data_IF_762476219548
#
_entry.id   IF_762476219548
#
_cell.length_a   1.000
_cell.length_b   1.000
_cell.length_c   1.000
_cell.angle_alpha   90.00
_cell.angle_beta   90.00
_cell.angle_gamma   90.00
#
_symmetry.space_group_name_H-M   'P 1'
#
loop_
_entity.id
_entity.type
_entity.pdbx_description
1 polymer ?
#
# COMPACT_ATOMS: atom_id res chain seq x y z
N UNK A 1 -58.96 14.55 -0.77
CA UNK A 1 -58.25 15.59 -2.06
C UNK A 1 -56.62 15.06 -1.18
N UNK A 2 -56.30 13.64 -1.86
CA UNK A 2 -54.85 13.71 -0.95
C UNK A 2 -54.02 15.45 -1.77
N UNK A 3 -53.96 16.43 -1.74
CA UNK A 3 -53.24 17.34 -1.61
C UNK A 3 -51.94 16.67 -2.45
N UNK A 4 -51.00 17.17 -3.21
CA UNK A 4 -49.27 17.26 -3.83
C UNK A 4 -49.04 17.28 -2.91
N UNK A 5 -48.58 18.39 -1.63
CA UNK A 5 -48.15 18.25 -0.29
C UNK A 5 -48.19 17.19 0.36
N UNK A 6 -49.30 16.07 0.18
CA UNK A 6 -48.71 14.86 1.16
C UNK A 6 -47.76 13.73 0.36
N UNK A 7 -47.92 13.92 -1.16
CA UNK A 7 -47.48 13.12 -2.00
C UNK A 7 -46.13 13.31 -2.08
N UNK A 8 -45.43 15.01 -2.04
CA UNK A 8 -44.02 15.20 -2.11
C UNK A 8 -43.43 14.90 -0.41
N UNK A 9 -44.42 15.26 0.63
CA UNK A 9 -43.90 14.76 2.04
C UNK A 9 -43.10 13.49 2.35
N UNK A 10 -44.41 12.45 1.61
CA UNK A 10 -44.28 10.86 1.69
C UNK A 10 -43.13 10.66 1.07
N UNK A 11 -42.75 11.04 -0.12
CA UNK A 11 -41.85 10.92 -1.18
C UNK A 11 -40.38 11.51 -0.49
N UNK A 12 -40.54 13.04 0.38
CA UNK A 12 -39.24 13.52 1.07
C UNK A 12 -38.41 12.73 1.97
N UNK A 13 -39.88 11.50 2.68
CA UNK A 13 -39.83 10.90 4.09
C UNK A 13 -38.93 9.65 3.48
N UNK A 14 -39.79 9.12 2.43
CA UNK A 14 -38.84 7.50 1.84
C UNK A 14 -38.02 7.56 1.53
N UNK A 15 -37.29 8.98 0.73
CA UNK A 15 -35.87 9.47 0.29
C UNK A 15 -35.00 8.97 1.58
N UNK A 16 -35.64 10.06 2.69
CA UNK A 16 -34.34 10.57 3.38
C UNK A 16 -34.26 9.14 4.22
N UNK A 17 -35.16 8.00 4.63
CA UNK A 17 -35.23 6.77 4.81
C UNK A 17 -34.49 5.79 4.54
N UNK A 18 -34.59 5.84 3.21
CA UNK A 18 -33.39 4.93 2.03
C UNK A 18 -32.04 5.69 2.45
N UNK A 19 -31.85 6.70 2.29
CA UNK A 19 -30.70 7.33 2.67
C UNK A 19 -30.19 7.10 3.75
N UNK A 20 -30.93 7.22 4.86
CA UNK A 20 -30.14 6.74 6.23
C UNK A 20 -29.85 5.14 6.07
N UNK A 21 -31.04 4.08 5.47
CA UNK A 21 -30.22 3.14 5.52
C UNK A 21 -29.22 2.61 4.91
N UNK A 22 -28.87 3.30 3.35
CA UNK A 22 -27.68 2.84 2.51
C UNK A 22 -26.69 3.11 3.85
N UNK A 23 -26.65 4.75 3.95
CA UNK A 23 -25.12 5.25 5.17
C UNK A 23 -24.90 3.95 6.06
N UNK A 24 -26.22 3.23 7.01
CA UNK A 24 -26.05 2.56 7.83
C UNK A 24 -25.33 1.46 7.61
N UNK A 25 -25.45 0.79 6.18
CA UNK A 25 -25.40 -0.69 5.82
C UNK A 25 -24.06 0.10 5.40
N UNK A 26 -24.04 0.91 4.78
CA UNK A 26 -22.44 1.11 4.13
C UNK A 26 -21.19 1.72 6.00
N UNK A 27 -21.71 2.25 6.55
CA UNK A 27 -20.87 2.47 7.87
C UNK A 27 -20.93 0.58 8.63
N UNK A 28 -21.58 0.12 8.12
CA UNK A 28 -21.78 -1.14 8.54
C UNK A 28 -20.75 -2.12 8.35
N UNK A 29 -20.84 -1.83 6.89
CA UNK A 29 -19.45 -2.85 5.70
C UNK A 29 -18.68 -1.95 5.71
N UNK A 30 -18.26 -0.80 6.02
CA UNK A 30 -16.70 0.48 5.88
C UNK A 30 -16.03 -0.54 6.58
N UNK A 31 -14.54 -0.44 5.90
CA UNK A 31 -13.20 -1.04 6.76
C UNK A 31 -13.44 -0.14 8.12
N UNK A 32 -12.70 -0.93 9.43
CA UNK A 32 -12.54 -0.45 10.10
C UNK A 32 -11.19 -0.94 11.13
N UNK A 33 -10.37 0.29 10.62
CA UNK A 33 -8.67 -0.24 10.61
C UNK A 33 -8.71 -0.49 12.32
N UNK A 34 -8.00 -1.38 12.96
CA UNK A 34 -8.01 -1.42 14.40
C UNK A 34 -6.82 -0.55 14.63
N UNK A 35 -7.06 -0.39 16.16
CA UNK A 35 -5.86 0.33 17.06
C UNK A 35 -4.82 -0.04 16.94
N UNK A 36 -3.70 0.75 16.87
CA UNK A 36 -2.61 0.37 17.03
C UNK A 36 -1.78 0.08 18.50
N UNK A 37 -0.86 -1.26 18.82
CA UNK A 37 -0.48 -1.15 19.97
C UNK A 37 0.54 -0.85 20.51
N UNK A 38 0.71 -0.59 21.64
CA UNK A 38 2.31 0.30 21.66
C UNK A 38 3.75 -0.43 21.34
N UNK A 39 3.10 -2.32 21.84
CA UNK A 39 4.29 -2.88 21.40
C UNK A 39 4.70 -2.78 19.98
N UNK A 40 3.98 -2.14 18.93
CA UNK A 40 4.15 -2.45 17.48
C UNK A 40 4.91 -1.02 17.33
N UNK A 41 5.06 0.07 18.27
CA UNK A 41 5.73 0.82 18.01
C UNK A 41 7.49 0.93 17.97
N UNK A 42 7.94 -0.29 18.56
CA UNK A 42 9.46 -0.58 18.66
C UNK A 42 9.44 -1.62 17.19
N UNK A 43 10.61 -2.04 16.97
CA UNK A 43 11.63 -2.89 16.32
C UNK A 43 12.69 -3.81 16.46
N UNK A 44 12.92 -4.83 16.13
CA UNK A 44 13.97 -5.74 16.28
C UNK A 44 15.31 -5.54 15.69
N UNK A 45 16.58 -5.52 15.26
CA UNK A 45 17.74 -5.13 14.67
C UNK A 45 18.65 -6.46 15.25
N UNK A 46 19.35 -6.44 13.68
CA UNK A 46 20.51 -7.75 14.26
C UNK A 46 21.61 -6.58 14.73
N UNK A 47 21.61 -5.68 15.30
CA UNK A 47 22.54 -5.01 16.23
C UNK A 47 22.31 -4.95 17.62
N UNK A 48 21.21 -4.87 17.88
CA UNK A 48 20.85 -5.13 19.78
C UNK A 48 19.66 -6.04 19.41
N UNK A 49 19.28 -6.79 21.22
CA UNK A 49 18.68 -7.56 21.24
C UNK A 49 17.77 -6.75 21.68
N UNK A 50 17.62 -5.75 22.32
CA UNK A 50 16.66 -4.93 23.47
C UNK A 50 16.07 -4.07 22.11
N UNK A 51 14.43 -4.31 22.02
CA UNK A 51 13.31 -3.29 21.10
C UNK A 51 13.56 -2.02 20.71
N UNK A 52 14.31 -1.47 19.98
CA UNK A 52 14.25 -0.01 20.35
C UNK A 52 12.96 0.91 19.42
N UNK A 53 12.48 2.41 19.53
CA UNK A 53 11.71 2.83 18.88
C UNK A 53 11.57 3.25 17.55
N UNK A 54 10.66 2.59 16.73
CA UNK A 54 10.66 3.59 15.14
C UNK A 54 10.41 4.91 15.22
N UNK A 55 11.28 5.30 14.97
CA UNK A 55 10.61 6.62 14.21
C UNK A 55 9.38 6.82 13.34
N UNK A 56 8.97 8.40 13.76
CA UNK A 56 7.82 9.09 13.06
C UNK A 56 7.77 9.26 11.89
N UNK A 57 6.65 9.42 10.55
CA UNK A 57 6.48 9.93 9.49
C UNK A 57 6.42 11.60 9.70
N UNK A 58 5.92 12.16 10.81
CA UNK A 58 6.07 13.55 11.00
C UNK A 58 7.89 14.04 11.67
N UNK A 59 8.30 13.61 11.68
CA UNK A 59 9.88 13.35 11.62
C UNK A 59 10.40 13.57 10.94
N UNK A 60 11.57 14.67 10.83
CA UNK A 60 12.14 15.25 9.67
C UNK A 60 12.93 13.61 9.12
N UNK A 61 13.33 13.98 7.93
CA UNK A 61 13.99 12.35 7.62
C UNK A 61 15.72 12.63 7.94
N UNK A 62 15.74 11.40 7.78
CA UNK A 62 17.69 11.40 8.53
C UNK A 62 18.00 10.00 7.29
N UNK A 63 17.49 10.07 7.17
CA UNK A 63 17.84 8.71 5.87
C UNK A 63 17.11 9.47 4.22
N UNK A 64 17.85 8.84 3.39
CA UNK A 64 17.70 9.32 1.81
C UNK A 64 16.34 8.27 1.54
N UNK A 65 16.49 6.69 1.92
CA UNK A 65 15.75 5.52 1.19
C UNK A 65 15.22 5.08 2.48
N UNK A 66 13.89 5.00 2.65
CA UNK A 66 13.15 3.61 3.38
C UNK A 66 12.62 2.57 2.77
N UNK A 67 12.97 1.64 2.47
CA UNK A 67 12.11 0.35 2.01
C UNK A 67 11.68 -0.71 3.13
N UNK A 68 9.81 -0.67 3.04
CA UNK A 68 9.46 -1.02 3.66
C UNK A 68 8.63 -2.61 3.12
N UNK A 69 8.77 -3.22 3.53
CA UNK A 69 8.55 -4.54 2.81
C UNK A 69 7.48 -5.48 3.95
N UNK A 70 5.97 -5.46 3.72
CA UNK A 70 4.82 -6.36 4.26
C UNK A 70 5.22 -7.66 4.16
N UNK A 71 5.72 -8.63 5.56
CA UNK A 71 5.27 -9.98 5.47
C UNK A 71 4.82 -10.91 6.27
N UNK A 72 4.07 -11.56 5.48
CA UNK A 72 3.44 -12.68 6.38
C UNK A 72 3.58 -13.77 5.96
N UNK A 73 4.24 -14.92 6.43
CA UNK A 73 4.44 -16.26 6.56
C UNK A 73 5.83 -16.08 4.82
N UNK A 74 7.01 -15.60 4.96
CA UNK A 74 7.70 -15.30 3.98
C UNK A 74 8.66 -16.02 3.83
N UNK A 75 9.02 -17.22 5.05
CA UNK A 75 10.75 -17.30 5.04
C UNK A 75 11.21 -18.34 3.66
N UNK A 76 10.55 -18.28 2.68
CA UNK A 76 11.50 -18.90 1.37
C UNK A 76 11.50 -17.67 0.57
N UNK A 77 10.19 -16.57 0.67
CA UNK A 77 10.87 -15.54 -0.66
C UNK A 77 11.36 -14.32 -0.32
N UNK A 78 11.20 -13.83 1.23
CA UNK A 78 12.05 -12.98 1.58
C UNK A 78 13.55 -12.89 1.48
N UNK A 79 14.28 -13.90 1.28
CA UNK A 79 15.66 -14.02 0.85
C UNK A 79 16.03 -13.86 -0.10
N UNK A 80 15.18 -13.88 -1.07
CA UNK A 80 15.65 -13.40 -2.48
C UNK A 80 15.20 -11.88 -2.90
N UNK A 81 14.22 -11.33 -1.84
CA UNK A 81 14.07 -9.96 -1.98
C UNK A 81 15.55 -9.29 -1.58
N UNK A 82 15.50 -9.95 -0.54
CA UNK A 82 16.83 -9.37 0.28
C UNK A 82 18.28 -9.07 -0.46
N UNK A 83 18.42 -10.14 -1.18
CA UNK A 83 19.74 -10.48 -1.42
C UNK A 83 19.52 -9.21 -2.98
N UNK A 84 18.37 -9.30 -3.35
CA UNK A 84 18.21 -8.29 -4.34
C UNK A 84 18.90 -6.83 -3.79
N UNK A 85 18.19 -6.40 -3.09
CA UNK A 85 18.51 -5.43 -2.04
C UNK A 85 20.02 -5.08 -2.38
N UNK A 86 20.29 -5.98 -1.55
CA UNK A 86 21.40 -5.90 -0.78
C UNK A 86 22.66 -5.89 -2.05
N UNK A 87 22.38 -6.96 -3.35
CA UNK A 87 23.51 -6.92 -4.77
C UNK A 87 23.71 -5.90 -5.24
N UNK A 88 21.99 -4.90 -4.91
CA UNK A 88 21.81 -3.55 -5.93
C UNK A 88 22.54 -2.58 -4.97
N UNK A 89 22.06 -2.36 -4.03
CA UNK A 89 22.81 -1.32 -2.61
C UNK A 89 24.20 -1.36 -2.56
N UNK A 90 24.93 -2.65 -2.69
CA UNK A 90 26.44 -2.69 -3.12
C UNK A 90 27.04 -2.05 -4.16
N UNK A 91 26.03 -2.37 -5.46
CA UNK A 91 26.96 -1.85 -6.89
C UNK A 91 26.72 -0.34 -7.10
N UNK A 92 26.31 0.34 -6.14
CA UNK A 92 25.86 1.86 -6.09
C UNK A 92 27.19 1.98 -5.82
N UNK A 93 27.27 3.48 -6.71
CA UNK A 93 28.93 4.07 -6.50
C UNK A 93 28.81 5.02 -5.94
N UNK A 94 27.83 5.91 -5.71
CA UNK A 94 27.68 6.70 -4.28
C UNK A 94 26.83 5.88 -3.28
N UNK A 95 27.02 6.00 -2.21
CA UNK A 95 26.32 4.80 -0.86
C UNK A 95 25.58 6.19 -0.35
N UNK A 96 24.04 5.85 -0.59
CA UNK A 96 23.24 6.54 0.23
C UNK A 96 22.84 6.14 1.70
N UNK A 97 22.07 6.80 2.59
CA UNK A 97 21.71 6.49 3.75
C UNK A 97 20.24 5.40 3.26
N UNK A 98 20.34 4.35 4.49
CA UNK A 98 18.94 3.73 3.95
C UNK A 98 18.91 2.93 5.06
N UNK A 99 16.89 2.03 5.15
CA UNK A 99 16.85 1.44 5.88
C UNK A 99 16.12 0.16 5.29
N UNK A 100 15.72 -1.34 5.62
CA UNK A 100 14.72 -2.15 5.15
C UNK A 100 13.86 -2.27 6.91
N UNK A 101 12.64 -1.65 6.41
CA UNK A 101 11.42 -2.11 7.36
C UNK A 101 10.98 -3.50 7.30
N UNK A 102 10.93 -4.52 7.58
CA UNK A 102 10.26 -5.92 7.64
C UNK A 102 9.14 -5.63 8.78
N UNK A 103 7.63 -5.14 7.97
CA UNK A 103 6.77 -5.48 8.89
C UNK A 103 6.17 -6.52 9.15
N UNK A 104 6.48 -7.36 9.98
CA UNK A 104 6.14 -9.13 9.89
C UNK A 104 4.84 -8.91 11.17
N UNK A 105 3.46 -9.10 10.10
CA UNK A 105 2.28 -9.33 10.15
C UNK A 105 1.50 -10.59 10.95
N UNK A 106 2.45 -10.94 12.03
CA UNK A 106 2.43 -12.11 13.06
C UNK A 106 2.51 -13.16 12.20
N UNK A 107 3.59 -13.80 11.82
CA UNK A 107 3.88 -14.58 11.35
C UNK A 107 4.26 -16.09 12.30
N UNK A 108 3.95 -17.05 11.50
CA UNK A 108 4.01 -18.48 12.73
C UNK A 108 5.14 -19.01 12.06
N UNK A 109 6.03 -18.45 10.93
CA UNK A 109 7.17 -19.20 10.56
C UNK A 109 8.20 -18.34 10.87
N UNK A 110 9.35 -19.13 9.95
CA UNK A 110 10.73 -18.37 10.41
C UNK A 110 10.98 -17.18 10.19
N UNK A 111 9.90 -16.29 9.50
CA UNK A 111 10.13 -14.84 8.56
C UNK A 111 10.60 -14.15 9.64
N UNK A 112 10.96 -13.71 10.80
CA UNK A 112 11.49 -12.65 11.58
C UNK A 112 12.99 -13.37 12.26
N UNK A 113 13.11 -14.23 11.91
CA UNK A 113 14.58 -15.09 12.28
C UNK A 113 15.40 -15.07 10.44
N UNK A 114 15.08 -15.16 10.00
CA UNK A 114 15.63 -15.12 8.20
C UNK A 114 15.76 -13.63 8.25
N UNK A 115 15.06 -12.55 8.88
CA UNK A 115 15.34 -11.10 8.51
C UNK A 115 16.16 -10.84 9.13
N UNK A 116 16.42 -11.25 10.69
CA UNK A 116 17.67 -10.77 11.83
C UNK A 116 18.96 -11.19 11.30
N UNK A 117 18.80 -12.52 10.59
CA UNK A 117 19.82 -13.00 10.26
C UNK A 117 20.91 -12.43 9.09
N UNK A 118 19.63 -12.81 8.33
CA UNK A 118 20.43 -11.70 6.96
C UNK A 118 20.66 -10.18 7.33
N UNK A 119 20.32 -9.68 7.89
CA UNK A 119 20.86 -8.09 8.15
C UNK A 119 22.30 -8.54 8.95
N UNK A 120 22.33 -9.73 9.91
CA UNK A 120 23.81 -9.57 10.64
C UNK A 120 24.65 -10.53 9.75
N UNK A 121 24.23 -10.92 8.66
CA UNK A 121 24.86 -11.65 7.74
C UNK A 121 26.01 -10.78 6.62
N UNK A 122 25.10 -9.78 6.03
CA UNK A 122 25.33 -8.49 4.86
C UNK A 122 25.57 -7.41 5.68
N UNK A 123 25.48 -6.96 6.84
CA UNK A 123 25.66 -5.88 7.65
C UNK A 123 24.67 -4.86 7.04
N UNK A 124 23.19 -5.11 7.00
CA UNK A 124 22.07 -4.59 6.02
C UNK A 124 21.44 -4.27 7.04
N UNK A 125 21.17 -2.81 7.41
CA UNK A 125 20.23 -1.93 8.03
C UNK A 125 18.44 -2.65 8.23
N UNK A 126 18.50 -3.36 8.49
CA UNK A 126 17.03 -4.14 8.76
C UNK A 126 16.24 -3.99 10.08
N UNK A 127 15.52 -3.58 10.38
CA UNK A 127 14.28 -3.41 11.15
C UNK A 127 13.47 -3.74 10.99
N UNK A 128 12.89 -5.02 11.60
CA UNK A 128 11.75 -5.87 11.91
C UNK A 128 10.83 -5.54 13.30
N UNK A 129 9.60 -4.95 12.31
CA UNK A 129 8.69 -4.47 13.39
C UNK A 129 7.69 -5.64 13.05
N UNK A 130 7.01 -6.12 14.64
CA UNK A 130 6.19 -7.26 14.47
C UNK A 130 4.98 -6.52 14.54
N UNK A 131 3.52 -6.65 14.09
CA UNK A 131 2.34 -6.58 14.67
C UNK A 131 1.91 -7.95 15.13
N UNK A 132 1.43 -7.49 16.63
CA UNK A 132 0.70 -8.38 17.53
C UNK A 132 -0.24 -9.55 17.04
N UNK A 133 -1.07 -8.84 16.27
CA UNK A 133 -2.73 -9.49 15.26
C UNK A 133 -2.25 -9.36 13.75
N UNK A 134 -1.78 -10.03 13.15
CA UNK A 134 -2.53 -10.40 11.65
C UNK A 134 -3.55 -9.01 11.24
N UNK A 135 -2.61 -7.95 10.41
CA UNK A 135 -3.29 -6.30 10.60
C UNK A 135 -3.62 -6.36 9.05
N UNK A 136 -3.22 -7.85 7.92
CA UNK A 136 -3.55 -7.50 6.82
C UNK A 136 -2.03 -6.49 5.69
N UNK A 137 -2.31 -6.80 4.40
CA UNK A 137 -0.64 -5.96 3.32
C UNK A 137 -1.22 -4.72 4.02
N UNK A 138 -2.79 -3.79 3.65
CA UNK A 138 -2.40 -2.39 3.53
C UNK A 138 -2.36 -1.91 5.18
N UNK A 139 -2.37 -3.01 6.08
CA UNK A 139 -2.32 -2.22 7.66
C UNK A 139 -0.87 -2.52 7.59
N UNK A 140 0.10 -3.16 7.57
CA UNK A 140 1.16 -4.04 7.69
C UNK A 140 2.05 -2.65 6.73
N UNK A 141 1.67 -2.78 5.55
CA UNK A 141 2.08 -1.33 4.49
C UNK A 141 2.07 0.32 5.29
N UNK A 142 1.01 0.47 5.96
CA UNK A 142 0.41 1.79 6.09
C UNK A 142 1.57 1.96 7.51
N UNK A 143 1.50 1.34 8.21
CA UNK A 143 2.09 0.67 9.19
C UNK A 143 3.83 1.42 9.32
N UNK A 144 4.32 -0.03 8.33
CA UNK A 144 6.11 0.19 8.23
C UNK A 144 5.97 1.80 6.98
N UNK A 145 5.31 2.34 6.85
CA UNK A 145 5.70 3.72 6.10
C UNK A 145 5.13 4.79 7.12
N UNK A 146 4.46 4.46 8.16
CA UNK A 146 4.33 5.93 9.34
C UNK A 146 5.62 5.13 10.43
N UNK A 147 6.06 4.83 10.01
CA UNK A 147 7.52 4.37 10.77
C UNK A 147 8.52 4.52 10.08
N UNK A 148 8.66 4.96 9.05
CA UNK A 148 10.09 5.26 7.97
C UNK A 148 10.40 6.35 8.38
N UNK A 149 11.92 6.45 8.21
CA UNK A 149 13.14 7.62 8.25
C UNK A 149 13.40 8.13 7.20
N UNK A 150 13.41 7.33 6.01
CA UNK A 150 13.46 7.95 4.45
C UNK A 150 13.23 9.64 4.41
N UNK A 151 13.55 9.96 3.57
CA UNK A 151 13.23 11.34 2.66
C UNK A 151 12.21 10.61 1.63
N UNK A 152 12.64 9.64 0.93
CA UNK A 152 11.97 8.92 0.22
C UNK A 152 11.62 7.15 0.66
N UNK A 153 10.21 6.70 0.56
CA UNK A 153 9.77 5.69 1.01
C UNK A 153 9.25 4.57 -0.19
N UNK A 154 9.78 3.43 0.16
CA UNK A 154 9.29 3.07 -1.19
C UNK A 154 8.76 1.35 -0.14
N UNK A 155 7.59 1.44 -0.79
CA UNK A 155 6.98 -0.14 -0.64
C UNK A 155 7.41 -1.02 -1.53
N UNK A 156 7.60 -1.60 -1.37
CA UNK A 156 8.01 -3.39 -2.21
C UNK A 156 7.30 -4.53 -1.60
N UNK A 157 6.62 -5.69 -1.87
CA UNK A 157 6.48 -6.89 -2.12
C UNK A 157 7.45 -7.95 -1.43
N UNK A 158 7.55 -8.92 -0.58
CA UNK A 158 8.56 -9.82 -0.09
C UNK A 158 8.57 -10.70 -1.20
N UNK A 159 7.59 -10.70 -1.90
CA UNK A 159 8.37 -11.95 -2.98
C UNK A 159 9.15 -11.77 -4.22
N UNK A 160 9.89 -11.19 -3.90
CA UNK A 160 11.06 -10.69 -4.95
C UNK A 160 10.50 -10.76 -6.01
N UNK A 161 9.32 -10.25 -7.02
CA UNK A 161 8.77 -10.30 -8.08
C UNK A 161 9.46 -9.35 -8.83
N UNK A 162 9.66 -8.47 -8.49
CA UNK A 162 9.81 -6.91 -8.90
C UNK A 162 11.03 -6.75 -8.64
N UNK A 163 12.07 -6.56 -9.90
CA UNK A 163 13.65 -6.38 -9.45
C UNK A 163 13.87 -4.73 -8.91
N UNK A 164 14.67 -5.31 -7.77
CA UNK A 164 14.81 -3.81 -7.10
C UNK A 164 15.33 -2.50 -7.73
N UNK A 165 16.38 -2.89 -8.84
CA UNK A 165 16.89 -1.94 -9.33
C UNK A 165 16.00 -0.80 -10.65
N UNK A 166 14.64 -1.50 -10.56
CA UNK A 166 14.00 -0.13 -10.74
C UNK A 166 13.68 0.84 -10.54
N UNK A 167 14.52 0.81 -8.90
CA UNK A 167 13.81 2.07 -8.08
C UNK A 167 14.61 3.21 -8.64
N UNK A 168 15.86 3.25 -9.42
CA UNK A 168 15.93 3.95 -9.90
C UNK A 168 15.24 4.91 -10.99
N UNK A 169 14.63 4.29 -11.72
CA UNK A 169 13.60 4.49 -12.83
C UNK A 169 12.03 6.01 -12.12
N UNK A 170 11.78 4.94 -10.42
CA UNK A 170 10.83 5.47 -9.81
C UNK A 170 11.64 6.81 -8.80
N UNK A 171 12.58 6.78 -8.64
CA UNK A 171 13.33 7.70 -8.28
C UNK A 171 13.36 9.43 -9.13
N UNK A 172 13.61 8.96 -10.54
CA UNK A 172 14.23 9.49 -11.51
C UNK A 172 12.87 10.44 -11.42
N UNK A 173 11.43 9.56 -12.21
CA UNK A 173 10.39 9.66 -12.26
C UNK A 173 9.67 10.88 -10.85
N UNK A 174 10.22 10.73 -9.68
CA UNK A 174 9.58 11.53 -8.46
C UNK A 174 10.12 12.65 -8.53
N UNK A 175 10.95 13.01 -8.92
CA UNK A 175 12.23 14.32 -8.88
C UNK A 175 11.47 14.99 -10.24
N UNK A 176 11.17 14.39 -11.40
CA UNK A 176 11.08 14.88 -12.24
C UNK A 176 9.53 15.80 -11.85
N UNK A 177 8.72 14.67 -11.42
CA UNK A 177 7.31 14.98 -11.47
C UNK A 177 7.03 15.71 -10.28
N UNK A 178 8.02 15.83 -9.30
CA UNK A 178 7.26 16.13 -7.99
C UNK A 178 6.94 17.75 -8.16
N UNK A 179 5.56 18.11 -7.19
CA UNK A 179 5.07 19.61 -6.85
C UNK A 179 4.93 19.74 -5.71
N UNK A 180 5.69 20.88 -4.92
CA UNK A 180 5.61 21.26 -3.52
C UNK A 180 6.49 19.67 -2.46
N UNK A 181 6.99 19.12 -3.06
CA UNK A 181 7.50 18.11 -2.68
C UNK A 181 6.81 16.63 -2.94
N UNK A 182 5.29 16.82 -3.15
CA UNK A 182 5.10 15.55 -3.19
C UNK A 182 4.78 14.72 -4.57
N UNK A 183 4.63 13.50 -4.44
CA UNK A 183 5.64 12.95 -5.84
C UNK A 183 4.88 11.37 -5.19
N UNK A 184 4.02 10.61 -6.25
CA UNK A 184 3.68 8.81 -6.13
C UNK A 184 4.60 8.62 -7.58
N UNK A 185 5.07 7.81 -7.16
CA UNK A 185 5.91 6.18 -8.28
C UNK A 185 5.41 5.12 -8.21
N UNK A 186 4.25 4.76 -9.21
CA UNK A 186 3.73 2.89 -9.38
C UNK A 186 4.28 2.50 -10.45
N UNK A 187 4.96 1.68 -9.82
CA UNK A 187 6.05 0.53 -10.65
C UNK A 187 4.83 -0.01 -11.64
N UNK A 188 4.97 -0.47 -13.19
CA UNK A 188 3.35 -0.73 -13.69
C UNK A 188 4.24 -1.79 -14.54
N UNK A 189 3.75 -2.90 -14.43
CA UNK A 189 3.83 -4.29 -15.43
C UNK A 189 2.97 -4.50 -17.15
N UNK A 190 1.72 -3.23 -17.31
CA UNK A 190 1.33 -2.98 -18.03
C UNK A 190 1.89 -2.22 -18.64
N UNK A 191 3.00 -1.75 -18.31
CA UNK A 191 3.93 -0.80 -19.27
C UNK A 191 5.33 -1.72 -20.05
N UNK A 192 5.19 -3.17 -19.37
CA UNK A 192 6.59 -3.56 -19.77
C UNK A 192 5.97 -4.58 -20.54
N UNK A 193 5.02 -5.36 -20.26
CA UNK A 193 3.97 -6.48 -20.62
C UNK A 193 3.57 -6.69 -22.76
N UNK A 194 4.81 -5.27 -23.58
CA UNK A 194 4.51 -5.74 -24.57
C UNK A 194 5.40 -7.07 -25.38
N UNK A 195 5.87 -7.09 -24.01
CA UNK A 195 6.80 -8.49 -24.52
C UNK A 195 6.88 -9.31 -23.56
N UNK A 196 6.11 -10.63 -24.42
CA UNK A 196 6.00 -12.00 -23.98
C UNK A 196 5.87 -12.41 -22.73
N UNK A 197 4.27 -12.55 -22.94
CA UNK A 197 4.18 -14.29 -22.10
C UNK A 197 2.43 -14.71 -22.32
N UNK A 198 2.57 -15.49 -23.32
CA UNK A 198 1.59 -16.18 -23.87
C UNK A 198 1.46 -17.24 -22.56
N UNK A 199 1.23 -17.02 -21.46
CA UNK A 199 0.69 -18.34 -20.58
C UNK A 199 -0.78 -18.69 -20.54
N UNK A 200 -1.32 -19.91 -20.93
CA UNK A 200 -2.18 -20.69 -20.97
C UNK A 200 -3.01 -20.35 -19.67
N UNK A 201 -3.76 -19.18 -19.26
CA UNK A 201 -4.41 -18.89 -18.36
C UNK A 201 -6.08 -19.17 -18.81
N UNK A 202 -6.23 -20.37 -18.07
CA UNK A 202 -7.95 -20.55 -17.64
C UNK A 202 -8.21 -19.66 -17.88
N UNK A 203 -9.51 -19.87 -18.45
CA UNK A 203 -10.32 -19.12 -19.58
C UNK A 203 -10.82 -18.30 -18.40
N UNK A 204 -11.41 -18.27 -16.70
CA UNK A 204 -12.22 -18.18 -16.21
C UNK A 204 -11.50 -17.34 -15.69
N UNK A 205 -10.01 -17.47 -14.75
CA UNK A 205 -9.12 -16.43 -14.60
C UNK A 205 -9.11 -15.24 -15.60
N UNK A 206 -9.06 -15.71 -16.67
CA UNK A 206 -8.55 -14.15 -17.84
C UNK A 206 -10.30 -13.41 -17.35
N UNK A 207 -11.13 -14.19 -17.87
CA UNK A 207 -12.15 -13.44 -17.79
C UNK A 207 -12.80 -12.88 -15.98
N UNK A 208 -12.11 -13.12 -15.08
CA UNK A 208 -12.46 -12.54 -14.27
C UNK A 208 -11.56 -12.02 -13.66
N UNK A 209 -10.16 -11.62 -14.22
CA UNK A 209 -8.82 -10.78 -14.05
C UNK A 209 -9.62 -9.58 -14.71
N UNK A 210 -10.43 -9.51 -16.27
CA UNK A 210 -10.80 -8.45 -16.87
C UNK A 210 -11.99 -7.87 -16.36
N UNK A 211 -12.59 -8.33 -16.25
CA UNK A 211 -13.94 -7.41 -15.22
C UNK A 211 -13.63 -6.83 -14.49
N UNK A 212 -12.53 -7.61 -12.96
CA UNK A 212 -12.12 -6.57 -12.07
C UNK A 212 -11.30 -5.55 -12.64
N UNK A 213 -10.47 -5.63 -13.31
CA UNK A 213 -9.86 -4.81 -14.00
C UNK A 213 -10.97 -3.44 -14.37
N UNK A 214 -11.97 -3.87 -15.53
CA UNK A 214 -12.73 -2.82 -15.60
C UNK A 214 -13.63 -2.29 -14.27
N UNK A 215 -14.01 -3.08 -13.15
CA UNK A 215 -14.40 -2.72 -12.03
C UNK A 215 -13.67 -1.66 -11.01
N UNK A 216 -12.45 -1.91 -10.81
CA UNK A 216 -10.71 -0.86 -10.58
C UNK A 216 -11.30 0.32 -11.45
N UNK A 217 -10.85 0.26 -12.89
CA UNK A 217 -11.23 1.21 -13.78
C UNK A 217 -12.24 2.29 -13.55
N UNK A 218 -13.20 1.59 -13.09
CA UNK A 218 -14.65 2.31 -13.23
C UNK A 218 -15.15 3.16 -11.69
N UNK A 219 -14.50 2.11 -10.53
CA UNK A 219 -15.18 2.45 -9.11
C UNK A 219 -13.07 2.95 -8.52
N UNK A 220 -12.60 2.76 -9.37
CA UNK A 220 -11.29 2.97 -8.56
C UNK A 220 -10.70 4.35 -9.02
N UNK A 221 -9.00 3.89 -9.54
CA UNK A 221 -8.30 5.45 -9.89
C UNK A 221 -7.92 5.48 -11.70
N UNK A 222 -8.78 5.93 -12.31
CA UNK A 222 -8.59 6.39 -13.39
C UNK A 222 -6.69 6.84 -13.96
N UNK A 223 -6.52 6.53 -15.04
CA UNK A 223 -5.55 7.21 -15.11
C UNK A 223 -4.29 6.20 -15.28
N UNK A 224 -4.68 5.29 -14.07
CA UNK A 224 -3.32 4.65 -13.81
C UNK A 224 -3.62 2.89 -14.09
N UNK A 225 -2.68 1.96 -15.02
CA UNK A 225 -2.96 1.06 -15.46
C UNK A 225 -2.62 -0.15 -14.38
N UNK A 226 -1.80 0.30 -13.44
CA UNK A 226 -1.52 -1.20 -12.49
C UNK A 226 -1.25 -0.41 -11.76
N UNK A 227 -2.77 -0.52 -11.06
CA UNK A 227 -2.54 0.24 -9.36
C UNK A 227 -2.43 -0.49 -8.74
N UNK A 228 -2.03 -1.65 -8.62
CA UNK A 228 -2.05 -2.70 -7.41
C UNK A 228 -0.17 -3.22 -7.56
N UNK A 229 0.16 -2.69 -8.68
CA UNK A 229 1.89 -3.07 -8.50
C UNK A 229 2.27 -3.10 -6.63
N UNK A 230 3.45 -4.19 -6.13
CA UNK A 230 3.27 -3.95 -4.83
C UNK A 230 4.87 -3.39 -5.29
N UNK A 231 4.85 -2.52 -5.80
CA UNK A 231 6.49 -1.52 -5.70
C UNK A 231 5.93 -0.05 -6.31
N UNK A 232 5.89 0.89 -5.15
CA UNK A 232 5.55 2.01 -5.03
C UNK A 232 6.24 2.55 -4.33
N UNK A 233 6.75 4.06 -4.87
CA UNK A 233 7.69 5.29 -4.26
C UNK A 233 7.33 6.23 -3.96
N UNK A 234 6.97 7.01 -2.36
CA UNK A 234 6.29 8.08 -2.17
C UNK A 234 7.43 9.30 -1.94
N UNK A 235 7.53 10.13 -2.03
CA UNK A 235 7.96 10.99 -1.11
C UNK A 235 7.35 11.76 0.30
N UNK A 236 7.81 11.68 0.93
CA UNK A 236 8.03 11.47 2.87
C UNK A 236 6.53 12.29 2.99
N UNK A 237 6.25 13.60 2.14
CA UNK A 237 5.21 14.50 2.40
C UNK A 237 4.45 13.95 1.93
N UNK A 238 4.62 13.39 0.69
CA UNK A 238 2.57 12.63 0.15
C UNK A 238 2.50 11.27 0.95
N UNK A 239 3.36 10.14 1.55
CA UNK A 239 3.04 9.40 2.34
C UNK A 239 2.69 9.67 3.95
N UNK A 240 3.01 11.34 4.44
CA UNK A 240 2.41 11.63 5.68
C UNK A 240 0.75 11.93 5.28
N UNK A 241 0.64 12.77 4.20
CA UNK A 241 -0.73 12.98 3.95
C UNK A 241 -1.71 11.89 3.82
N UNK A 242 -1.36 10.89 3.00
CA UNK A 242 -1.85 9.62 2.57
C UNK A 242 -2.14 8.58 3.56
N UNK A 243 -1.01 7.94 4.39
CA UNK A 243 -0.87 7.04 5.04
C UNK A 243 -1.51 7.39 6.64
N UNK A 244 -2.00 8.65 7.18
CA UNK A 244 -2.26 8.93 8.10
C UNK A 244 -3.71 9.37 7.71
N UNK A 245 -4.76 8.66 6.60
CA UNK A 245 -5.76 8.61 6.56
C UNK A 245 -6.33 7.89 5.98
N UNK A 246 -5.47 6.37 6.14
CA UNK A 246 -6.16 5.16 5.24
C UNK A 246 -7.06 4.78 6.29
N UNK A 247 -8.00 3.80 5.76
CA UNK A 247 -8.98 3.17 6.29
C UNK A 247 -9.05 1.81 5.86
N UNK A 248 -8.25 1.65 5.08
CA UNK A 248 -8.31 0.12 4.51
C UNK A 248 -7.04 -0.85 4.66
N UNK A 249 -7.19 -1.91 5.58
CA UNK A 249 -5.70 -2.65 5.91
C UNK A 249 -5.58 -3.99 5.23
N UNK A 250 -6.74 -4.23 4.34
CA UNK A 250 -6.79 -5.28 3.34
C UNK A 250 -5.78 -5.71 2.09
N UNK A 251 -6.33 -6.34 0.68
CA UNK A 251 -5.72 -5.89 -0.60
C UNK A 251 -6.04 -5.00 -1.19
N UNK A 252 -7.10 -3.76 -1.08
CA UNK A 252 -7.36 -3.18 -1.78
C UNK A 252 -6.69 -1.98 -1.59
N UNK A 253 -5.93 -1.67 -0.71
CA UNK A 253 -5.53 -0.52 -0.09
C UNK A 253 -4.91 0.17 -0.79
N UNK A 254 -4.02 -0.52 -1.70
CA UNK A 254 -3.21 0.56 -3.05
C UNK A 254 -4.24 1.47 -3.67
N UNK A 255 -5.64 0.98 -4.30
CA UNK A 255 -6.83 1.74 -4.18
C UNK A 255 -6.81 3.20 -3.63
N UNK A 256 -7.30 2.81 -2.49
CA UNK A 256 -7.10 4.02 -1.66
C UNK A 256 -6.02 4.89 -1.40
N UNK A 257 -4.86 4.39 -1.40
CA UNK A 257 -3.79 5.85 -1.60
C UNK A 257 -4.29 6.28 -2.66
N UNK A 258 -4.24 5.77 -4.16
CA UNK A 258 -4.66 6.69 -5.21
C UNK A 258 -5.61 7.33 -5.71
N UNK A 259 -6.79 6.84 -4.68
CA UNK A 259 -8.04 7.79 -4.55
C UNK A 259 -7.59 9.37 -3.40
N UNK A 260 -7.09 9.17 -2.37
CA UNK A 260 -6.25 9.99 -1.39
C UNK A 260 -5.67 10.75 -2.23
N UNK A 261 -4.03 9.90 -3.20
CA UNK A 261 -3.78 11.31 -4.12
C UNK A 261 -4.38 11.90 -5.10
N UNK A 262 -5.26 10.90 -5.58
CA UNK A 262 -5.48 11.87 -6.92
C UNK A 262 -6.70 13.28 -6.07
N UNK A 263 -7.25 12.83 -4.89
CA UNK A 263 -7.70 13.74 -4.02
C UNK A 263 -7.51 15.12 -3.69
N UNK A 264 -6.26 14.95 -3.06
CA UNK A 264 -5.02 15.86 -2.53
C UNK A 264 -4.45 16.76 -4.13
N UNK A 265 -4.72 16.27 -5.17
CA UNK A 265 -4.10 16.42 -6.30
C UNK A 265 -2.42 16.46 -6.60
N UNK A 266 -2.16 15.26 -5.71
CA UNK A 266 -0.77 15.12 -5.58
C UNK A 266 -0.47 14.29 -6.73
N UNK A 267 0.89 14.67 -7.56
CA UNK A 267 1.40 13.82 -8.71
C UNK A 267 1.81 12.53 -8.91
N UNK A 268 1.17 11.49 -9.42
CA UNK A 268 1.51 10.39 -9.58
C UNK A 268 1.71 9.76 -11.14
N UNK A 269 2.90 9.10 -10.87
CA UNK A 269 3.76 8.53 -12.18
C UNK A 269 3.47 7.11 -12.54
N UNK A 270 3.21 6.38 -13.31
CA UNK A 270 3.30 5.02 -13.65
C UNK A 270 5.07 4.73 -14.49
N UNK A 271 5.85 4.01 -13.96
CA UNK A 271 7.25 3.69 -14.57
C UNK A 271 6.89 2.29 -14.96
N UNK A 272 7.70 1.65 -15.63
CA UNK A 272 7.66 0.64 -16.06
C UNK A 272 9.23 -0.61 -15.13
N UNK A 273 8.17 -1.63 -14.78
CA UNK A 273 9.15 -2.60 -13.84
C UNK A 273 9.03 -3.74 -14.47
N UNK A 274 10.23 -4.27 -14.33
CA UNK A 274 10.83 -6.08 -14.72
C UNK A 274 10.13 -6.64 -13.39
N UNK A 275 9.00 -6.97 -14.19
CA UNK A 275 8.15 -8.29 -13.03
C UNK A 275 8.07 -9.75 -13.62
N UNK A 276 8.25 -10.58 -13.09
CA UNK A 276 8.58 -12.06 -12.86
C UNK A 276 7.48 -12.72 -12.06
N UNK A 277 6.84 -13.73 -12.75
CA UNK A 277 6.26 -14.50 -11.74
C UNK A 277 6.64 -15.36 -10.66
N UNK A 278 6.41 -14.98 -9.50
CA UNK A 278 6.68 -16.09 -8.17
C UNK A 278 5.72 -17.16 -7.96
N UNK A 279 5.86 -18.26 -7.54
CA UNK A 279 4.98 -19.24 -6.98
C UNK A 279 4.45 -19.41 -5.55
N UNK A 280 3.87 -19.38 -5.18
CA UNK A 280 3.40 -19.53 -3.60
C UNK A 280 3.14 -18.17 -2.96
N UNK A 281 1.75 -17.72 -3.98
CA UNK A 281 0.89 -16.78 -3.97
C UNK A 281 0.15 -16.62 -2.61
N UNK A 282 0.12 -16.23 -1.25
CA UNK A 282 -1.23 -16.47 -0.26
C UNK A 282 -2.66 -15.72 -0.71
N UNK A 283 -2.90 -15.53 -1.89
CA UNK A 283 -3.97 -14.69 -2.50
C UNK A 283 -4.89 -16.25 -3.33
N UNK A 284 -5.90 -16.38 -2.36
CA UNK A 284 -7.07 -17.28 -3.14
C UNK A 284 -8.00 -16.21 -3.95
N UNK A 285 -7.84 -16.74 -5.63
CA UNK A 285 -7.94 -15.65 -6.65
C UNK A 285 -9.30 -15.50 -6.26
N UNK A 286 -10.19 -16.37 -5.73
CA UNK A 286 -12.10 -16.30 -6.18
C UNK A 286 -12.11 -15.05 -4.58
N UNK A 287 -12.24 -16.00 -3.73
CA UNK A 287 -12.58 -15.37 -2.49
C UNK A 287 -11.69 -13.86 -2.19
N UNK A 288 -10.71 -13.59 -2.75
CA UNK A 288 -10.16 -12.68 -2.58
C UNK A 288 -10.35 -11.30 -3.61
N UNK A 289 -10.94 -11.86 -4.91
CA UNK A 289 -11.50 -10.97 -5.39
C UNK A 289 -12.63 -10.09 -5.34
N UNK A 290 -13.36 -11.76 -4.88
CA UNK A 290 -14.77 -10.43 -4.33
C UNK A 290 -14.85 -9.67 -3.63
N UNK A 291 -14.55 -10.80 -2.11
CA UNK A 291 -13.77 -9.73 -0.99
C UNK A 291 -13.36 -7.69 -1.28
N UNK A 292 -11.93 -7.81 -2.12
CA UNK A 292 -11.73 -6.32 -2.68
C UNK A 292 -12.17 -6.10 -3.55
N UNK A 293 -13.68 -6.43 -4.19
CA UNK A 293 -14.80 -5.97 -5.14
C UNK A 293 -15.59 -5.21 -4.26
N UNK A 294 -16.02 -5.79 -3.24
CA UNK A 294 -16.58 -5.40 -1.86
C UNK A 294 -16.53 -4.21 -1.12
N UNK A 295 -14.65 -4.40 -0.78
CA UNK A 295 -13.90 -2.92 0.05
C UNK A 295 -13.86 -2.22 -1.16
N UNK A 296 -13.66 -2.26 -2.05
CA UNK A 296 -13.74 -0.91 -2.74
C UNK A 296 -14.68 -0.39 -3.14
N UNK A 297 -16.19 -1.35 -3.44
CA UNK A 297 -17.51 -0.57 -3.00
C UNK A 297 -17.80 0.35 -1.96
N UNK A 298 -17.13 -0.29 -1.27
CA UNK A 298 -17.62 0.46 0.24
C UNK A 298 -16.64 1.60 0.34
N UNK A 299 -15.70 1.47 0.03
CA UNK A 299 -14.33 2.65 -0.17
C UNK A 299 -15.14 3.88 -0.81
N UNK A 300 -15.27 3.56 -2.28
CA UNK A 300 -16.27 4.70 -2.77
C UNK A 300 -17.63 5.19 -2.53
N UNK A 301 -18.24 4.53 -1.34
CA UNK A 301 -19.44 4.67 -0.71
C UNK A 301 -19.36 5.63 0.56
N UNK A 302 -18.17 5.34 0.94
CA UNK A 302 -17.76 5.74 2.28
C UNK A 302 -17.38 7.30 1.86
N UNK A 303 -16.47 7.32 0.82
CA UNK A 303 -15.94 9.01 0.40
C UNK A 303 -17.12 9.54 -1.00
N UNK A 304 -17.76 9.09 -1.31
CA UNK A 304 -19.08 9.61 -2.24
C UNK A 304 -20.30 10.34 -1.21
N UNK A 305 -20.53 9.64 -0.04
CA UNK A 305 -21.37 9.93 1.07
C UNK A 305 -20.92 10.56 2.25
N UNK A 306 -19.60 11.00 2.08
CA UNK A 306 -19.16 12.22 3.46
C UNK A 306 -18.57 11.39 4.64
N UNK A 307 -18.71 9.92 4.76
CA UNK A 307 -18.76 8.88 5.98
C UNK A 307 -17.71 9.16 6.12
N UNK A 308 -16.44 9.01 5.73
CA UNK A 308 -15.10 8.99 5.68
C UNK A 308 -14.98 10.60 5.03
N UNK A 309 -14.12 11.33 6.37
CA UNK A 309 -13.87 12.81 6.13
C UNK A 309 -12.48 12.50 5.96
N UNK A 310 -12.24 13.47 4.62
CA UNK A 310 -10.83 13.56 4.24
C UNK A 310 -10.38 15.36 4.60
N UNK A 311 -9.41 14.93 5.36
CA UNK A 311 -8.76 16.45 6.22
C UNK A 311 -8.01 17.11 5.29
N UNK A 312 -8.40 18.65 5.35
CA UNK A 312 -6.98 19.39 4.51
C UNK A 312 -6.09 19.22 5.10
N UNK A 313 -4.62 19.03 4.57
CA UNK A 313 -3.36 18.85 4.92
C UNK A 313 -3.07 20.26 5.92
N UNK A 314 -2.90 19.75 7.07
CA UNK A 314 -2.47 21.64 7.70
C UNK A 314 -1.02 22.18 7.14
N UNK A 315 -1.43 23.41 6.43
CA UNK A 315 -0.57 24.27 5.60
C UNK A 315 0.95 24.46 6.42
N UNK A 316 1.03 23.72 7.33
CA UNK A 316 2.55 23.95 8.43
C UNK A 316 3.57 22.67 8.17
N UNK A 317 3.58 22.17 7.10
CA UNK A 317 5.26 21.33 6.49
C UNK A 317 5.89 22.10 5.59
N UNK A 318 6.51 23.35 6.53
CA UNK A 318 7.79 23.65 5.74
C UNK A 318 8.74 23.08 6.20
#
# INVERSE_FOLDING_TARGET
>A
MFTTYNIITIFSLLLTLATSILASVVIFLSPKPRKGLESENYYLSSESKDPKKLAKISDKPTLFLSIVVPAYNEELRLPLLLKDIHEYMKSLKKKFTYEVIIVNDASKDDTVKIALEFGKQYDMPIKVKTNAINRGKGGSVTQGILSSSGEYILFCDADGATRFSDIDALLAASKQNSVDNLSICVGSRALTQKLETVVNRSPIRSVLQYCFHQYVYLLGVRGVKDTQCGFKLFSRSAANIIFTQMHVEGFIFDIEVLLLARYYNIPISEVAVNWTEVEGSKMSIVYDSIHMALDLLAVRLNYLLGIWKISQPTKNLH
#
